data_IF_784475279942
#
_entry.id   IF_784475279942
#
_cell.length_a   1.000
_cell.length_b   1.000
_cell.length_c   1.000
_cell.angle_alpha   90.00
_cell.angle_beta   90.00
_cell.angle_gamma   90.00
#
_symmetry.space_group_name_H-M   'P 1'
#
loop_
_entity.id
_entity.type
_entity.pdbx_description
1 polymer ?
#
# COMPACT_ATOMS: atom_id res chain seq x y z
N UNK A 1 10.07 15.62 -20.14
CA UNK A 1 9.85 15.62 -19.09
C UNK A 1 9.02 15.72 -18.26
N UNK A 2 9.62 16.46 -17.67
CA UNK A 2 8.95 16.19 -16.31
C UNK A 2 7.43 16.75 -16.36
N UNK A 3 6.87 17.39 -17.76
CA UNK A 3 5.74 18.46 -18.06
C UNK A 3 5.23 16.66 -18.10
N UNK A 4 5.48 16.05 -18.65
CA UNK A 4 4.65 15.04 -19.00
C UNK A 4 4.33 13.87 -17.90
N UNK A 5 4.54 14.72 -16.89
CA UNK A 5 4.21 13.98 -15.43
C UNK A 5 2.64 14.19 -15.40
N UNK A 6 1.96 13.10 -15.19
CA UNK A 6 0.49 13.05 -15.29
C UNK A 6 0.27 13.81 -14.20
N UNK A 7 -0.30 14.95 -14.11
CA UNK A 7 -0.93 15.78 -13.03
C UNK A 7 -1.67 15.18 -12.18
N UNK A 8 -2.08 14.14 -12.23
CA UNK A 8 -3.24 13.12 -11.26
C UNK A 8 -2.06 12.43 -10.88
N UNK A 9 -1.26 12.27 -11.34
CA UNK A 9 0.16 11.08 -10.74
C UNK A 9 -0.09 10.97 -9.15
N UNK A 10 -0.49 10.49 -8.51
CA UNK A 10 -0.25 10.24 -7.00
C UNK A 10 0.94 10.15 -6.56
N UNK A 11 1.36 9.24 -6.91
CA UNK A 11 2.79 8.99 -6.17
C UNK A 11 3.93 8.69 -7.12
N UNK A 12 5.01 9.92 -7.11
CA UNK A 12 6.19 9.65 -7.54
C UNK A 12 6.98 8.23 -6.86
N UNK A 13 6.69 8.08 -5.32
CA UNK A 13 7.53 7.25 -4.45
C UNK A 13 6.94 5.70 -4.40
N UNK A 14 7.81 4.76 -4.47
CA UNK A 14 6.95 3.60 -4.65
C UNK A 14 6.59 2.81 -3.62
N UNK A 15 5.57 2.52 -3.89
CA UNK A 15 4.88 1.57 -3.01
C UNK A 15 4.72 0.30 -2.65
N UNK A 16 4.45 -0.26 -1.83
CA UNK A 16 4.81 -1.76 -1.68
C UNK A 16 3.73 -2.25 -0.93
N UNK A 17 3.02 -2.96 -0.93
CA UNK A 17 2.33 -3.38 -0.12
C UNK A 17 2.82 -5.24 0.57
N UNK A 18 2.55 -5.83 1.45
CA UNK A 18 2.25 -6.29 2.23
C UNK A 18 1.12 -7.14 2.39
N UNK A 19 1.00 -8.36 1.88
CA UNK A 19 -0.86 -8.95 1.32
C UNK A 19 -0.64 -10.33 2.05
N UNK A 20 -1.40 -10.85 2.40
CA UNK A 20 -1.62 -12.66 2.64
C UNK A 20 -2.40 -13.04 1.93
N UNK A 21 -2.57 -14.34 1.58
CA UNK A 21 -3.76 -15.56 0.42
C UNK A 21 -5.22 -15.17 1.38
N UNK A 22 -6.17 -14.85 0.37
CA UNK A 22 -7.65 -15.51 0.96
C UNK A 22 -8.15 -13.97 2.01
N UNK A 23 -7.09 -12.73 1.97
CA UNK A 23 -7.19 -11.57 3.10
C UNK A 23 -8.01 -10.45 2.56
N UNK A 24 -9.51 -10.36 2.66
CA UNK A 24 -10.69 -9.76 2.18
C UNK A 24 -10.27 -8.38 2.29
N UNK A 25 -9.20 -7.89 3.36
CA UNK A 25 -9.14 -6.46 3.08
C UNK A 25 -7.83 -6.42 2.68
N UNK A 26 -7.14 -7.06 2.09
CA UNK A 26 -6.23 -7.54 1.41
C UNK A 26 -6.63 -6.63 -0.34
N UNK A 27 -7.58 -7.59 -0.55
CA UNK A 27 -8.41 -7.70 -1.57
C UNK A 27 -8.91 -6.43 -2.39
N UNK A 28 -9.40 -5.85 -1.02
CA UNK A 28 -9.87 -4.40 -1.04
C UNK A 28 -8.94 -3.23 -1.33
N UNK A 29 -7.81 -3.55 -0.61
CA UNK A 29 -6.68 -2.67 -0.74
C UNK A 29 -6.03 -2.30 -2.25
N UNK A 30 -5.96 -3.49 -2.78
CA UNK A 30 -5.22 -3.58 -4.04
C UNK A 30 -6.43 -2.89 -5.43
N UNK A 31 -7.82 -3.65 -4.78
CA UNK A 31 -8.64 -2.97 -5.99
C UNK A 31 -8.54 -1.22 -5.66
N UNK A 32 -8.47 -1.09 -4.38
CA UNK A 32 -8.10 0.77 -3.97
C UNK A 32 -6.92 0.70 -4.91
N UNK A 33 -5.92 0.52 -5.13
CA UNK A 33 -4.69 1.13 -5.52
C UNK A 33 -5.01 0.92 -6.72
N UNK A 34 -5.28 0.08 -7.31
CA UNK A 34 -5.51 0.13 -9.01
C UNK A 34 -6.94 0.97 -9.19
N UNK A 35 -7.64 1.43 -8.68
CA UNK A 35 -8.43 2.04 -9.36
C UNK A 35 -7.79 3.50 -9.15
N UNK A 36 -7.20 4.00 -8.39
CA UNK A 36 -6.67 5.22 -8.19
C UNK A 36 -5.41 5.57 -9.23
N UNK A 37 -4.50 4.45 -9.95
CA UNK A 37 -3.99 4.30 -10.98
C UNK A 37 -2.33 4.27 -10.31
N UNK A 38 -2.18 3.53 -9.20
CA UNK A 38 -0.69 3.67 -8.07
C UNK A 38 -0.68 2.15 -8.84
N UNK A 39 0.57 2.15 -8.96
CA UNK A 39 1.57 0.97 -9.05
C UNK A 39 2.26 0.91 -7.93
N UNK A 40 2.21 -1.02 -8.06
CA UNK A 40 2.74 -1.46 -6.39
C UNK A 40 3.20 -2.66 -6.67
N UNK A 41 4.07 -2.81 -5.55
CA UNK A 41 4.69 -4.29 -5.09
C UNK A 41 3.96 -4.74 -4.34
N UNK A 42 3.43 -5.97 -4.69
CA UNK A 42 2.66 -6.92 -3.83
C UNK A 42 3.85 -8.34 -3.02
N UNK A 43 3.81 -7.80 -1.90
CA UNK A 43 5.19 -9.28 -1.16
C UNK A 43 3.67 -9.66 -0.64
N UNK A 44 3.45 -11.20 -0.76
CA UNK A 44 2.89 -11.78 -0.42
C UNK A 44 3.33 -13.05 0.78
N UNK A 45 2.78 -12.85 2.03
CA UNK A 45 3.19 -13.77 3.25
C UNK A 45 3.81 -14.98 2.48
N UNK A 46 4.43 -15.77 2.91
CA UNK A 46 4.94 -17.13 2.63
C UNK A 46 6.16 -17.37 4.00
N UNK A 47 7.17 -18.42 3.66
CA UNK A 47 7.55 -18.77 4.65
C UNK A 47 8.77 -17.85 5.15
N UNK A 48 9.21 -16.90 4.49
CA UNK A 48 9.84 -15.77 5.02
C UNK A 48 9.33 -14.55 5.60
N UNK A 49 8.51 -14.10 4.83
CA UNK A 49 7.74 -13.06 4.94
C UNK A 49 6.19 -13.34 6.03
N UNK A 50 6.63 -13.42 7.39
CA UNK A 50 5.11 -13.82 7.75
C UNK A 50 4.89 -12.98 9.31
N UNK A 51 3.84 -13.11 10.00
CA UNK A 51 3.54 -12.13 10.60
C UNK A 51 4.54 -11.66 11.38
N UNK A 52 5.18 -12.57 12.06
CA UNK A 52 6.35 -12.07 13.04
C UNK A 52 7.23 -11.01 12.77
N UNK A 53 7.38 -11.35 11.13
CA UNK A 53 8.13 -9.93 10.35
C UNK A 53 7.68 -9.03 9.88
N UNK A 54 6.18 -9.16 9.41
CA UNK A 54 5.15 -7.92 9.25
C UNK A 54 5.64 -6.94 10.79
N UNK A 55 5.61 -7.87 11.50
CA UNK A 55 5.43 -7.16 13.07
C UNK A 55 6.38 -6.36 13.14
N UNK A 56 7.71 -6.60 13.21
CA UNK A 56 8.97 -6.05 12.99
C UNK A 56 8.91 -5.15 12.75
N UNK A 57 8.51 -5.03 11.19
CA UNK A 57 8.69 -3.34 10.36
C UNK A 57 7.71 -2.83 10.73
N UNK A 58 6.33 -2.85 11.21
CA UNK A 58 5.39 -1.84 11.13
C UNK A 58 4.64 -2.08 12.76
N UNK A 59 5.04 -3.25 13.79
CA UNK A 59 5.06 -2.91 14.90
C UNK A 59 3.21 -3.23 14.83
N UNK A 60 2.75 -3.71 13.98
CA UNK A 60 1.28 -4.54 13.59
C UNK A 60 1.39 -5.44 13.16
N UNK A 61 -0.30 -6.18 13.85
CA UNK A 61 0.11 -7.89 13.68
C UNK A 61 -1.14 -8.03 12.87
N UNK A 62 -1.38 -7.28 11.86
CA UNK A 62 -2.45 -7.43 10.70
C UNK A 62 -2.25 -7.34 9.45
N UNK A 63 -2.64 -7.27 8.31
CA UNK A 63 -2.62 -7.51 6.81
C UNK A 63 -3.98 -7.07 6.03
N UNK A 64 -3.69 -5.90 5.39
CA UNK A 64 -2.36 -5.67 4.35
C UNK A 64 -1.57 -4.42 5.28
N UNK A 65 -0.32 -4.14 5.02
CA UNK A 65 0.35 -3.34 5.41
C UNK A 65 0.88 -2.84 4.60
N UNK A 66 0.91 -1.24 3.91
CA UNK A 66 1.34 -0.62 3.08
C UNK A 66 2.29 0.72 3.44
N UNK A 67 3.46 0.43 2.40
CA UNK A 67 4.48 1.49 2.52
C UNK A 67 4.72 2.75 1.15
N UNK A 68 4.51 3.49 1.37
CA UNK A 68 4.52 4.86 0.17
C UNK A 68 6.17 5.33 0.60
N UNK A 69 7.23 5.33 -0.37
CA UNK A 69 8.38 6.07 -0.11
C UNK A 69 8.89 5.55 1.20
N UNK A 70 8.48 4.08 1.61
CA UNK A 70 9.20 3.90 2.95
C UNK A 70 8.53 4.02 3.91
N UNK A 71 8.12 4.66 4.04
CA UNK A 71 6.80 5.21 5.24
C UNK A 71 5.58 4.71 5.16
N UNK A 72 5.63 4.10 6.80
CA UNK A 72 4.32 2.62 6.59
C UNK A 72 3.05 4.11 6.80
N UNK A 73 1.88 3.61 5.82
CA UNK A 73 0.73 4.30 5.84
C UNK A 73 -0.21 3.12 6.98
N UNK A 74 -0.17 1.88 6.66
CA UNK A 74 -0.98 1.03 7.20
C UNK A 74 -1.95 0.21 6.66
N UNK A 75 -2.73 -0.15 7.14
CA UNK A 75 -4.02 -0.89 6.75
C UNK A 75 -5.06 -0.61 5.63
N UNK A 76 -5.92 -1.64 5.13
CA UNK A 76 -7.11 -1.14 4.03
C UNK A 76 -7.37 0.40 4.48
N UNK A 77 -8.03 0.46 6.00
CA UNK A 77 -8.75 1.61 6.36
C UNK A 77 -7.97 3.29 6.26
N UNK A 78 -6.62 2.61 6.52
CA UNK A 78 -5.43 4.07 5.85
C UNK A 78 -4.95 4.31 4.90
N UNK A 79 -5.32 3.34 4.27
CA UNK A 79 -4.74 3.78 2.62
C UNK A 79 -6.15 3.92 2.00
N UNK A 80 -7.18 3.72 2.60
CA UNK A 80 -8.23 4.59 2.39
C UNK A 80 -7.93 6.02 2.32
N UNK A 81 -8.16 6.44 3.56
CA UNK A 81 -7.51 7.79 4.42
C UNK A 81 -6.90 8.78 3.11
N UNK A 82 -5.63 8.07 3.23
CA UNK A 82 -4.59 8.50 2.63
C UNK A 82 -4.57 8.88 0.88
N UNK A 83 -5.48 7.72 0.22
CA UNK A 83 -5.73 8.63 -0.60
C UNK A 83 -6.70 9.25 -0.94
N UNK A 84 -7.97 9.79 0.23
CA UNK A 84 -8.71 10.52 -0.45
C UNK A 84 -7.79 12.17 0.04
N UNK A 85 -6.80 12.08 0.96
CA UNK A 85 -6.47 13.34 1.31
C UNK A 85 -5.43 13.47 0.46
N UNK A 86 -4.98 12.77 0.04
CA UNK A 86 -3.74 13.06 -1.39
C UNK A 86 -4.63 13.49 -2.79
N UNK A 87 -5.90 13.14 -2.60
CA UNK A 87 -7.00 13.49 -3.97
C UNK A 87 -7.41 15.00 -4.03
N UNK A 88 -7.28 15.22 -2.67
CA UNK A 88 -7.68 16.43 -2.59
C UNK A 88 -6.85 17.84 -2.70
N UNK A 89 -5.49 17.49 -2.57
CA UNK A 89 -4.21 18.25 -2.53
C UNK A 89 -4.44 18.69 -4.02
#
# INVERSE_FOLDING_TARGET
>A
MLSHINPNAKIPEPVVMFSRPGCPHCARTKALLGENGIVFTDISEDQKITTSVLRGLTGRLTWPQVFVGGKLIGGADDVQAWLASSQEA
#
